data_IF_493655898447
#
_entry.id   IF_493655898447
#
_cell.length_a   1.000
_cell.length_b   1.000
_cell.length_c   1.000
_cell.angle_alpha   90.00
_cell.angle_beta   90.00
_cell.angle_gamma   90.00
#
_symmetry.space_group_name_H-M   'P 1'
#
loop_
_entity.id
_entity.type
_entity.pdbx_description
1 polymer ?
#
# COMPACT_ATOMS: atom_id res chain seq x y z
N UNK A 1 5.75 -41.77 -14.47
CA UNK A 1 5.43 -41.75 -15.57
C UNK A 1 4.65 -40.56 -15.90
N UNK A 2 4.99 -39.62 -17.03
CA UNK A 2 6.34 -39.07 -17.87
C UNK A 2 6.54 -37.60 -17.73
N UNK A 3 7.59 -37.36 -17.75
CA UNK A 3 8.09 -35.92 -17.60
C UNK A 3 8.22 -35.42 -19.09
N UNK A 4 8.02 -34.23 -19.58
CA UNK A 4 7.37 -33.68 -20.37
C UNK A 4 8.62 -32.68 -20.70
N UNK A 5 9.83 -32.62 -21.67
CA UNK A 5 10.56 -31.52 -21.59
C UNK A 5 9.89 -30.11 -22.48
N UNK A 6 9.55 -29.21 -22.04
CA UNK A 6 9.15 -27.64 -22.77
C UNK A 6 10.61 -27.02 -22.82
N UNK A 7 11.93 -26.96 -23.21
CA UNK A 7 12.34 -25.67 -23.42
C UNK A 7 12.27 -24.81 -24.60
N UNK A 8 11.60 -23.96 -24.19
CA UNK A 8 10.97 -22.87 -25.03
C UNK A 8 11.72 -22.03 -25.10
N UNK A 9 13.30 -21.12 -25.39
CA UNK A 9 13.49 -19.88 -24.84
C UNK A 9 13.06 -19.08 -26.44
N UNK A 10 12.27 -17.95 -26.21
CA UNK A 10 11.48 -16.96 -26.93
C UNK A 10 12.82 -15.30 -27.29
N UNK A 11 13.45 -15.70 -27.92
CA UNK A 11 14.51 -14.58 -28.16
C UNK A 11 13.65 -13.75 -29.20
N UNK A 12 13.62 -12.24 -28.28
CA UNK A 12 13.08 -10.62 -29.19
C UNK A 12 14.15 -9.92 -29.24
N UNK A 13 14.68 -9.66 -30.32
CA UNK A 13 16.10 -8.66 -31.00
C UNK A 13 14.72 -7.44 -31.02
N UNK A 14 15.22 -6.55 -29.83
CA UNK A 14 15.32 -5.00 -30.43
C UNK A 14 16.56 -4.32 -30.96
N UNK A 15 16.73 -3.44 -31.37
CA UNK A 15 18.04 -2.98 -31.95
C UNK A 15 18.54 -2.03 -31.04
N UNK A 16 18.78 -1.96 -30.06
CA UNK A 16 19.05 -1.21 -28.86
C UNK A 16 19.21 -2.22 -27.56
N UNK A 17 20.80 -2.63 -27.45
CA UNK A 17 20.91 -3.35 -26.33
C UNK A 17 20.54 -4.47 -25.53
N UNK A 18 20.91 -5.65 -25.39
CA UNK A 18 20.27 -6.82 -25.04
C UNK A 18 20.38 -6.71 -23.53
N UNK A 19 19.17 -5.90 -22.90
CA UNK A 19 18.87 -6.19 -21.69
C UNK A 19 18.17 -7.89 -21.39
N UNK A 20 18.81 -8.63 -20.92
CA UNK A 20 18.54 -9.81 -20.11
C UNK A 20 17.75 -10.06 -19.13
N UNK A 21 16.09 -9.60 -19.91
CA UNK A 21 14.67 -9.95 -19.21
C UNK A 21 15.09 -11.30 -18.52
N UNK A 22 15.72 -11.67 -17.16
CA UNK A 22 15.57 -12.83 -16.55
C UNK A 22 14.12 -13.13 -16.63
N UNK A 23 13.96 -14.62 -17.50
CA UNK A 23 13.73 -15.83 -17.37
C UNK A 23 12.71 -15.19 -16.22
N UNK A 24 11.28 -15.19 -16.29
CA UNK A 24 10.33 -15.35 -15.58
C UNK A 24 10.27 -17.41 -15.21
N UNK A 25 11.27 -17.31 -13.89
CA UNK A 25 11.23 -18.82 -13.90
C UNK A 25 9.56 -19.78 -13.68
N UNK A 26 9.23 -20.56 -14.05
CA UNK A 26 7.90 -20.73 -13.68
C UNK A 26 7.82 -21.22 -12.11
N UNK A 27 6.78 -20.28 -11.27
CA UNK A 27 6.15 -20.36 -10.47
C UNK A 27 5.76 -21.81 -10.08
N UNK A 28 6.46 -22.24 -9.12
CA UNK A 28 6.01 -23.38 -8.18
C UNK A 28 5.15 -23.01 -7.47
N UNK A 29 3.97 -22.85 -8.01
CA UNK A 29 2.68 -22.63 -6.73
C UNK A 29 2.24 -23.75 -5.71
N UNK A 30 2.81 -24.93 -6.22
CA UNK A 30 2.80 -25.88 -4.59
C UNK A 30 3.59 -25.76 -3.54
N UNK A 31 5.32 -24.90 -3.65
CA UNK A 31 6.07 -25.27 -3.11
C UNK A 31 5.34 -23.41 -2.23
N UNK A 32 4.68 -22.58 -3.33
CA UNK A 32 4.90 -21.45 -2.26
C UNK A 32 3.14 -21.77 -1.48
N UNK A 33 2.32 -22.30 -2.21
CA UNK A 33 0.82 -22.72 -1.18
C UNK A 33 1.71 -23.47 0.02
N UNK A 34 2.42 -24.33 -0.17
CA UNK A 34 3.08 -24.53 1.32
C UNK A 34 4.07 -23.72 2.38
N UNK A 35 4.57 -22.95 1.59
CA UNK A 35 4.96 -21.92 2.28
C UNK A 35 4.27 -20.74 2.97
N UNK A 36 2.82 -20.57 2.52
CA UNK A 36 2.16 -19.67 2.87
C UNK A 36 0.72 -20.22 3.87
N UNK A 37 1.25 -21.67 3.43
CA UNK A 37 0.67 -22.64 4.73
C UNK A 37 -1.39 -22.64 4.08
N UNK A 38 -0.82 -22.66 3.21
CA UNK A 38 -2.69 -22.75 2.40
C UNK A 38 -3.16 -24.03 1.80
N UNK A 39 -2.13 -25.08 2.25
CA UNK A 39 -2.22 -26.42 2.28
C UNK A 39 -2.88 -26.96 3.19
N UNK A 40 -3.71 -27.60 3.61
CA UNK A 40 -4.05 -28.48 4.48
C UNK A 40 -4.88 -30.05 4.26
N UNK A 41 -4.68 -30.67 5.29
CA UNK A 41 -5.11 -32.18 4.96
C UNK A 41 -6.20 -32.07 4.21
N UNK A 42 -6.60 -32.21 3.01
CA UNK A 42 -7.68 -32.58 2.48
C UNK A 42 -8.19 -31.41 1.86
N UNK A 43 -7.99 -30.61 1.42
CA UNK A 43 -8.18 -28.67 0.94
C UNK A 43 -7.08 -27.64 1.14
N UNK A 44 -7.63 -26.63 0.23
CA UNK A 44 -6.78 -25.66 0.11
C UNK A 44 -7.54 -23.98 0.41
N UNK A 45 -6.98 -23.37 1.02
CA UNK A 45 -7.57 -22.19 1.52
C UNK A 45 -7.25 -20.33 0.53
N UNK A 46 -7.43 -19.90 -0.48
CA UNK A 46 -7.38 -18.62 -0.55
C UNK A 46 -7.49 -17.53 -0.24
N UNK A 47 -7.68 -16.10 -1.21
CA UNK A 47 -8.16 -14.68 -0.32
C UNK A 47 -6.73 -13.91 -0.91
N UNK A 48 -7.44 -12.58 -1.15
CA UNK A 48 -6.94 -11.76 -1.33
C UNK A 48 -5.17 -11.07 -0.78
N UNK A 49 -5.85 -11.56 0.41
CA UNK A 49 -4.22 -11.16 1.65
C UNK A 49 -3.50 -12.06 1.37
N UNK A 50 -3.66 -13.40 1.07
CA UNK A 50 -2.49 -14.73 0.87
C UNK A 50 -2.26 -14.78 -0.75
N UNK A 51 -2.94 -14.05 -1.72
CA UNK A 51 -2.70 -13.29 -2.75
C UNK A 51 -1.94 -12.50 -2.91
N UNK A 52 -1.65 -10.89 -1.80
CA UNK A 52 -0.83 -10.35 -2.57
C UNK A 52 0.26 -10.66 -1.32
N UNK A 53 0.63 -11.84 -0.45
CA UNK A 53 1.49 -12.20 0.13
C UNK A 53 2.29 -13.13 -0.56
N UNK A 54 2.12 -13.46 -1.78
CA UNK A 54 2.37 -15.14 -2.91
C UNK A 54 3.52 -13.75 -3.34
N UNK A 55 2.46 -12.72 -4.31
CA UNK A 55 2.97 -11.83 -5.27
C UNK A 55 3.82 -11.05 -4.55
N UNK A 56 4.04 -10.47 -3.43
CA UNK A 56 5.37 -10.32 -2.40
C UNK A 56 6.22 -11.38 -2.81
N UNK A 57 6.34 -12.43 -2.42
CA UNK A 57 7.49 -13.96 -2.88
C UNK A 57 7.83 -13.92 -4.28
N UNK A 58 6.77 -13.68 -5.58
CA UNK A 58 7.14 -13.89 -6.74
C UNK A 58 7.94 -12.74 -7.33
N UNK A 59 7.56 -11.57 -6.99
CA UNK A 59 8.18 -9.91 -7.11
C UNK A 59 9.59 -10.35 -6.76
N UNK A 60 9.48 -10.55 -5.52
CA UNK A 60 10.66 -10.47 -4.87
C UNK A 60 10.72 -9.00 -3.41
N UNK A 61 11.13 -9.48 -1.92
CA UNK A 61 11.44 -8.85 -1.31
C UNK A 61 12.02 -6.93 -1.40
N UNK A 62 13.02 -7.63 -1.85
CA UNK A 62 14.21 -6.93 -2.15
C UNK A 62 13.75 -6.08 -3.34
N UNK A 63 13.21 -6.63 -4.33
CA UNK A 63 12.59 -5.70 -5.47
C UNK A 63 11.92 -4.52 -5.41
N UNK A 64 10.54 -5.38 -4.33
CA UNK A 64 9.86 -4.08 -4.28
C UNK A 64 10.05 -2.82 -2.84
N UNK A 65 11.27 -3.49 -2.26
CA UNK A 65 11.90 -2.58 -1.38
C UNK A 65 12.54 -1.36 -1.94
N UNK A 66 13.45 -1.99 -3.20
CA UNK A 66 13.82 -0.84 -4.05
C UNK A 66 12.92 0.04 -4.92
N UNK A 67 12.17 -0.93 -5.13
CA UNK A 67 10.90 0.55 -5.59
C UNK A 67 10.78 1.24 -4.44
N UNK A 68 10.62 1.36 -3.39
CA UNK A 68 10.10 2.44 -2.33
C UNK A 68 11.17 3.14 -2.70
N UNK A 69 12.47 2.85 -2.41
CA UNK A 69 14.05 3.54 -2.18
C UNK A 69 13.54 4.50 -3.71
N UNK A 70 13.39 4.02 -4.86
CA UNK A 70 13.15 4.44 -6.52
C UNK A 70 12.07 5.53 -6.09
N UNK A 71 10.77 5.08 -5.92
CA UNK A 71 9.64 6.51 -5.66
C UNK A 71 10.27 7.75 -4.28
N UNK A 72 11.04 7.02 -3.45
CA UNK A 72 11.59 8.62 -2.54
C UNK A 72 12.68 9.03 -3.05
N UNK A 73 13.48 8.48 -4.03
CA UNK A 73 14.43 9.37 -4.92
C UNK A 73 14.10 10.37 -5.81
N UNK A 74 12.73 10.27 -5.80
CA UNK A 74 11.88 11.11 -7.06
C UNK A 74 12.60 10.80 -8.55
N UNK A 75 12.86 9.42 -8.81
CA UNK A 75 13.47 9.23 -10.12
C UNK A 75 12.13 9.39 -10.96
N UNK A 76 12.67 9.28 -12.51
CA UNK A 76 11.67 9.88 -13.51
C UNK A 76 11.04 8.10 -13.83
N UNK A 77 9.78 7.99 -13.59
CA UNK A 77 8.98 6.53 -13.64
C UNK A 77 8.89 6.25 -11.94
N UNK A 78 8.90 7.05 -10.74
CA UNK A 78 8.18 6.56 -9.54
C UNK A 78 6.98 6.86 -9.24
N UNK A 79 6.33 7.21 -10.07
CA UNK A 79 4.77 7.15 -9.84
C UNK A 79 4.60 6.04 -10.70
N UNK A 80 4.77 5.05 -11.80
CA UNK A 80 4.40 4.29 -11.69
C UNK A 80 4.50 2.58 -10.87
N UNK A 81 6.04 3.34 -9.99
CA UNK A 81 6.43 2.27 -8.98
C UNK A 81 5.51 2.05 -7.78
N UNK A 82 4.88 4.01 -7.54
CA UNK A 82 3.89 4.07 -6.49
C UNK A 82 2.64 3.44 -7.04
N UNK A 83 2.16 3.29 -8.43
CA UNK A 83 0.71 3.03 -8.70
C UNK A 83 1.20 1.02 -8.47
N UNK A 84 2.07 0.30 -9.22
CA UNK A 84 2.44 -0.96 -8.70
C UNK A 84 1.96 -1.15 -7.50
N UNK A 85 3.08 -0.31 -6.44
CA UNK A 85 2.75 -0.84 -5.06
C UNK A 85 1.66 -0.53 -4.17
N UNK A 86 0.85 0.34 -4.66
CA UNK A 86 -0.30 0.70 -4.35
C UNK A 86 -1.47 -0.31 -4.45
N UNK A 87 -0.82 -1.10 -5.55
CA UNK A 87 -2.00 -2.19 -5.94
C UNK A 87 -1.62 -3.40 -5.65
N UNK A 88 -0.57 -3.75 -5.11
CA UNK A 88 0.36 -5.00 -4.82
C UNK A 88 -0.18 -4.71 -3.11
N UNK A 89 0.00 -3.42 -2.43
CA UNK A 89 0.23 -3.58 -1.09
C UNK A 89 1.41 -4.16 0.11
N UNK A 90 2.34 -4.40 -1.03
CA UNK A 90 3.24 -5.59 -0.13
C UNK A 90 3.60 -5.42 0.91
N UNK A 91 3.75 -6.05 2.11
CA UNK A 91 4.28 -5.99 3.45
C UNK A 91 5.56 -5.29 3.87
N UNK A 92 7.12 -5.75 2.78
CA UNK A 92 7.96 -5.20 2.59
C UNK A 92 7.89 -3.45 2.24
N UNK A 93 6.96 -3.40 1.46
CA UNK A 93 7.35 -1.78 1.03
C UNK A 93 6.63 -0.77 2.09
N UNK A 94 5.45 -1.41 2.92
CA UNK A 94 4.90 -0.68 4.11
C UNK A 94 6.14 -0.43 5.29
N UNK A 95 6.98 -1.26 5.37
CA UNK A 95 8.32 -1.33 6.29
C UNK A 95 8.88 -0.81 6.11
N UNK A 96 9.67 -0.84 4.56
CA UNK A 96 10.95 0.55 3.67
C UNK A 96 10.22 1.72 3.94
N UNK A 97 9.14 1.84 3.96
CA UNK A 97 8.52 3.39 4.25
C UNK A 97 8.61 4.18 5.75
N UNK A 98 8.52 2.89 6.43
CA UNK A 98 8.58 3.63 8.17
C UNK A 98 9.90 3.62 8.29
N UNK A 99 10.65 2.26 7.98
CA UNK A 99 12.06 2.85 8.50
C UNK A 99 12.77 4.23 7.71
N UNK A 100 12.47 4.70 6.08
CA UNK A 100 12.71 5.65 6.23
C UNK A 100 12.06 7.12 6.59
N UNK A 101 10.77 7.08 7.31
CA UNK A 101 10.27 7.62 7.66
C UNK A 101 11.05 8.20 8.99
N UNK A 102 11.08 6.86 9.89
CA UNK A 102 11.71 6.94 11.12
C UNK A 102 13.35 6.90 11.33
N UNK A 103 14.18 7.33 10.50
CA UNK A 103 15.47 7.32 10.22
C UNK A 103 16.17 7.85 8.95
N UNK A 104 15.87 8.16 8.62
CA UNK A 104 16.33 9.58 7.51
C UNK A 104 16.19 10.68 8.11
N UNK A 105 17.55 11.34 7.84
CA UNK A 105 17.39 13.02 8.58
C UNK A 105 17.05 14.06 7.64
N UNK A 106 16.80 13.37 6.13
CA UNK A 106 16.42 14.49 4.85
C UNK A 106 14.74 14.58 5.44
N UNK A 107 14.67 15.56 5.42
CA UNK A 107 12.95 15.96 5.71
C UNK A 107 12.16 15.47 4.50
N UNK A 108 12.44 15.61 3.15
CA UNK A 108 11.72 15.38 1.45
C UNK A 108 11.23 14.26 1.68
N UNK A 109 12.54 13.29 2.01
CA UNK A 109 12.27 11.40 1.87
C UNK A 109 11.58 11.14 3.20
N UNK A 110 11.48 11.78 4.30
CA UNK A 110 10.94 11.48 5.17
C UNK A 110 9.16 11.20 4.66
N UNK A 111 8.68 13.06 4.03
CA UNK A 111 7.72 13.09 3.48
C UNK A 111 7.43 12.25 2.39
N UNK A 112 7.97 11.99 1.34
CA UNK A 112 7.78 11.13 0.49
C UNK A 112 7.71 9.48 0.55
N UNK A 113 8.27 9.06 2.04
CA UNK A 113 7.47 7.55 2.36
C UNK A 113 6.55 7.62 3.27
N UNK A 114 5.96 8.67 3.82
CA UNK A 114 4.83 8.58 4.43
C UNK A 114 3.68 9.11 3.54
N UNK A 115 4.10 9.38 2.43
CA UNK A 115 3.34 9.94 1.49
C UNK A 115 2.63 8.64 0.45
N UNK A 116 3.50 7.99 -0.04
CA UNK A 116 4.18 6.32 -0.72
C UNK A 116 3.07 5.55 0.76
N UNK A 117 3.11 5.81 2.22
CA UNK A 117 3.25 4.76 3.02
C UNK A 117 0.97 4.91 2.98
N UNK A 118 0.24 6.24 2.67
CA UNK A 118 -0.67 6.35 2.76
C UNK A 118 -1.45 5.01 1.56
N UNK A 119 -0.47 5.30 0.52
CA UNK A 119 -0.92 4.65 -0.67
C UNK A 119 -0.85 2.91 -0.37
N UNK A 120 -0.03 2.19 0.06
CA UNK A 120 0.19 1.00 0.28
C UNK A 120 -0.35 0.51 1.24
N UNK A 121 -0.92 1.58 2.46
CA UNK A 121 -1.07 0.74 3.96
C UNK A 121 -2.54 0.06 3.74
N UNK A 122 -2.74 -0.96 4.83
CA UNK A 122 -3.53 -1.63 5.21
C UNK A 122 -4.46 -0.90 6.86
N UNK A 123 -5.14 -1.77 7.28
CA UNK A 123 -5.55 -1.89 9.00
C UNK A 123 -4.35 -1.36 9.59
N UNK A 124 -3.44 -1.84 9.32
CA UNK A 124 -2.07 -1.60 10.36
C UNK A 124 -1.69 -0.16 10.36
N UNK A 125 -2.02 0.80 9.21
CA UNK A 125 -1.95 2.12 9.30
C UNK A 125 -2.36 2.69 10.18
N UNK A 126 -4.06 2.91 10.99
CA UNK A 126 -3.59 3.54 12.11
C UNK A 126 -2.96 3.93 13.14
N UNK A 127 -2.27 3.01 13.65
CA UNK A 127 -1.38 2.90 14.91
C UNK A 127 -0.33 4.05 14.00
N UNK A 128 0.22 3.84 12.91
CA UNK A 128 1.23 4.44 11.70
C UNK A 128 0.86 6.10 12.33
N UNK A 129 -0.44 6.26 11.71
CA UNK A 129 -0.50 7.47 11.72
C UNK A 129 -0.84 8.41 12.99
N UNK A 130 -1.13 7.75 14.10
CA UNK A 130 -1.15 8.17 14.94
C UNK A 130 0.72 8.76 15.57
N UNK A 131 1.64 8.02 15.31
CA UNK A 131 2.82 8.08 15.37
C UNK A 131 3.67 9.65 14.54
N UNK A 132 2.93 9.47 13.51
CA UNK A 132 3.08 10.72 12.16
C UNK A 132 2.47 12.48 12.63
N UNK A 133 1.51 11.80 13.50
CA UNK A 133 0.74 12.96 13.87
C UNK A 133 1.73 13.70 14.89
N UNK A 134 2.43 12.88 15.65
CA UNK A 134 3.33 13.51 16.76
C UNK A 134 4.97 13.97 15.99
N UNK A 135 5.23 13.86 14.61
CA UNK A 135 6.34 14.28 14.09
C UNK A 135 6.55 16.45 14.16
N UNK A 136 7.67 16.18 13.86
CA UNK A 136 8.47 17.60 13.90
C UNK A 136 7.81 18.01 12.69
N UNK A 137 8.13 17.71 11.46
CA UNK A 137 7.73 18.05 11.00
C UNK A 137 6.36 18.07 9.94
N UNK A 138 5.81 19.26 9.33
CA UNK A 138 4.36 19.53 9.22
C UNK A 138 4.10 18.45 8.30
N UNK A 139 4.97 18.70 6.77
CA UNK A 139 4.17 17.68 5.89
C UNK A 139 4.25 15.99 6.30
N UNK A 140 4.84 15.56 7.03
CA UNK A 140 5.22 14.48 7.74
C UNK A 140 3.34 14.42 8.20
N UNK A 141 3.10 15.37 9.27
CA UNK A 141 2.30 15.17 10.01
C UNK A 141 1.48 15.15 9.17
N UNK A 142 0.87 16.25 7.77
CA UNK A 142 0.12 15.88 7.11
C UNK A 142 -0.53 14.52 6.50
N UNK A 143 0.86 13.81 5.95
CA UNK A 143 0.77 12.83 5.01
C UNK A 143 0.53 11.67 5.74
N UNK A 144 0.69 11.65 7.53
CA UNK A 144 0.17 11.43 8.64
C UNK A 144 -1.27 10.88 8.47
N UNK A 145 -2.30 11.78 8.48
CA UNK A 145 -3.45 12.68 8.46
C UNK A 145 -3.85 11.90 7.18
N UNK A 146 -3.16 11.78 5.87
CA UNK A 146 -3.77 11.07 5.10
C UNK A 146 -3.74 9.81 4.96
N UNK A 147 -3.26 9.06 6.08
CA UNK A 147 -2.93 7.58 6.19
C UNK A 147 -4.50 7.02 6.49
N UNK A 148 -5.20 8.29 7.63
CA UNK A 148 -6.26 7.75 8.24
C UNK A 148 -7.82 7.92 6.97
N UNK A 149 -7.18 9.23 6.41
CA UNK A 149 -8.60 9.25 4.96
C UNK A 149 -8.49 8.40 4.38
N UNK A 150 -6.79 7.84 3.51
CA UNK A 150 -7.09 7.04 2.78
C UNK A 150 -8.03 5.83 3.36
N UNK A 151 -7.75 4.62 4.70
CA UNK A 151 -7.83 3.72 4.93
C UNK A 151 -9.27 3.88 5.14
N UNK A 152 -10.14 4.69 5.63
CA UNK A 152 -11.85 5.28 5.91
C UNK A 152 -12.29 5.15 4.23
N UNK A 153 -11.93 6.01 3.46
CA UNK A 153 -11.96 5.92 2.19
C UNK A 153 -12.19 5.21 1.50
N UNK A 154 -10.85 4.10 1.70
CA UNK A 154 -11.04 2.69 1.07
C UNK A 154 -11.48 1.29 1.80
N UNK A 155 -12.59 1.95 2.94
CA UNK A 155 -12.93 0.75 3.50
C UNK A 155 -12.33 -0.12 4.40
N UNK A 156 -11.11 0.25 4.20
CA UNK A 156 -9.78 -0.75 5.11
C UNK A 156 -9.54 -0.10 6.76
N UNK A 157 -10.56 0.73 7.07
CA UNK A 157 -10.89 0.93 8.79
C UNK A 157 -11.67 1.09 8.61
N UNK A 158 -12.84 0.66 10.19
CA UNK A 158 -14.06 1.47 10.38
C UNK A 158 -14.02 2.66 11.37
N UNK A 159 -14.91 3.48 11.19
CA UNK A 159 -14.73 4.42 11.49
C UNK A 159 -15.05 4.84 13.04
N UNK A 160 -15.71 3.62 13.58
CA UNK A 160 -15.99 3.56 15.12
C UNK A 160 -14.36 3.66 15.71
N UNK A 161 -13.83 2.95 15.40
CA UNK A 161 -12.57 2.01 15.43
C UNK A 161 -11.36 3.55 15.52
N UNK A 162 -11.55 4.71 14.51
CA UNK A 162 -10.83 5.60 13.94
C UNK A 162 -11.49 7.03 15.23
N UNK A 163 -12.26 7.23 16.09
CA UNK A 163 -12.99 8.16 16.72
C UNK A 163 -11.68 8.88 17.55
N UNK A 164 -10.56 8.19 18.48
CA UNK A 164 -9.63 8.74 18.84
C UNK A 164 -8.54 9.79 17.93
N UNK A 165 -7.99 9.05 16.50
CA UNK A 165 -6.95 9.65 16.29
C UNK A 165 -7.99 10.99 15.11
N UNK A 166 -9.07 10.74 15.15
CA UNK A 166 -10.06 11.73 14.34
C UNK A 166 -9.99 12.81 15.20
N UNK A 167 -10.40 13.02 16.33
CA UNK A 167 -10.41 13.99 17.44
C UNK A 167 -8.84 14.34 17.53
N UNK A 168 -7.66 13.50 17.51
CA UNK A 168 -6.82 14.22 17.42
C UNK A 168 -6.28 15.09 16.46
N UNK A 169 -6.85 14.73 15.26
CA UNK A 169 -6.70 14.99 14.09
C UNK A 169 -7.24 16.63 14.44
N UNK A 170 -8.92 16.70 14.68
CA UNK A 170 -9.31 18.02 14.48
C UNK A 170 -9.28 19.37 15.47
N UNK A 171 -8.08 18.64 16.45
CA UNK A 171 -7.21 19.60 17.29
C UNK A 171 -6.25 19.39 16.88
N UNK A 172 -5.75 19.26 15.96
CA UNK A 172 -4.20 19.25 15.84
C UNK A 172 -3.90 20.72 15.91
N UNK A 173 -2.20 20.95 15.81
CA UNK A 173 -1.91 22.63 15.76
C UNK A 173 -2.02 22.94 14.25
N UNK A 174 -1.16 21.62 13.68
CA UNK A 174 -0.60 21.97 12.29
C UNK A 174 -2.36 22.21 11.45
N UNK A 175 -2.95 22.99 10.74
CA UNK A 175 -4.04 23.54 10.02
C UNK A 175 -4.06 22.14 8.84
N UNK A 176 -3.14 21.81 8.21
CA UNK A 176 -3.56 20.89 7.11
C UNK A 176 -3.78 19.81 7.79
N UNK A 177 -3.52 19.41 8.91
CA UNK A 177 -4.18 18.21 9.50
C UNK A 177 -5.54 18.17 9.90
N UNK A 178 -6.07 19.76 10.16
CA UNK A 178 -7.27 19.81 10.75
C UNK A 178 -7.78 20.47 9.69
N UNK A 179 -7.63 20.41 8.07
CA UNK A 179 -8.13 20.91 7.15
C UNK A 179 -8.36 18.90 6.59
N UNK A 180 -7.93 18.07 7.17
CA UNK A 180 -8.15 16.69 6.29
C UNK A 180 -8.68 16.25 7.38
N UNK A 181 -8.64 16.53 8.51
CA UNK A 181 -10.10 15.91 9.46
C UNK A 181 -11.50 16.37 9.38
N UNK A 182 -11.40 17.74 8.84
CA UNK A 182 -13.03 18.15 8.21
C UNK A 182 -13.19 17.63 7.43
N UNK A 183 -12.36 17.44 6.22
CA UNK A 183 -12.96 16.76 4.75
C UNK A 183 -13.33 15.17 5.55
N UNK A 184 -12.22 14.31 6.14
CA UNK A 184 -12.75 13.03 6.30
C UNK A 184 -14.53 12.97 6.96
N UNK A 185 -14.53 13.95 7.99
CA UNK A 185 -15.96 13.91 8.61
C UNK A 185 -16.92 14.16 7.84
N UNK A 186 -16.82 15.23 6.75
CA UNK A 186 -18.03 15.52 5.97
C UNK A 186 -18.26 14.49 4.96
N UNK A 187 -17.13 13.50 4.32
CA UNK A 187 -16.66 12.07 3.89
C UNK A 187 -17.91 11.45 4.67
N UNK A 188 -17.67 11.15 5.64
CA UNK A 188 -18.59 9.88 6.16
C UNK A 188 -19.66 10.72 6.52
N UNK A 189 -20.09 11.41 7.23
CA UNK A 189 -21.24 12.05 7.17
C UNK A 189 -22.43 12.09 5.80
N UNK A 190 -21.64 12.09 4.67
CA UNK A 190 -22.38 11.89 3.11
C UNK A 190 -22.64 10.17 3.06
N UNK A 191 -21.60 9.23 3.58
CA UNK A 191 -21.53 8.09 3.33
C UNK A 191 -22.19 7.55 4.48
N UNK A 192 -22.90 7.96 5.37
CA UNK A 192 -24.06 7.57 6.36
C UNK A 192 -24.80 7.65 5.65
N UNK A 193 -25.07 8.92 5.30
CA UNK A 193 -26.67 9.71 4.69
C UNK A 193 -27.44 8.68 3.55
N UNK A 194 -26.25 8.55 2.80
CA UNK A 194 -26.37 7.33 1.65
C UNK A 194 -26.68 6.07 1.73
N UNK A 195 -26.04 5.45 3.52
CA UNK A 195 -26.32 4.18 3.47
C UNK A 195 -28.22 4.35 4.79
N UNK A 196 -28.75 5.38 4.42
CA UNK A 196 -30.04 5.20 4.94
C UNK A 196 -30.67 4.50 4.14
N UNK A 197 -31.93 4.12 4.77
CA UNK A 197 -33.07 3.02 3.98
C UNK A 197 -34.20 4.14 3.29
N UNK A 198 -34.11 4.38 1.98
CA UNK A 198 -35.37 5.62 1.44
C UNK A 198 -34.46 6.43 0.90
N UNK A 199 -33.17 6.43 0.96
CA UNK A 199 -31.96 7.64 0.30
C UNK A 199 -32.12 7.57 -1.23
N UNK A 200 -32.54 8.42 -2.19
CA UNK A 200 -32.09 8.52 -3.31
C UNK A 200 -30.80 8.18 -4.23
N UNK A 201 -30.71 7.17 -4.92
CA UNK A 201 -28.97 7.20 -4.99
C UNK A 201 -29.07 8.83 -6.01
N UNK A 202 -27.80 9.38 -5.06
CA UNK A 202 -26.93 10.63 -6.38
C UNK A 202 -26.61 10.40 -7.68
N UNK A 203 -27.42 9.95 -9.02
CA UNK A 203 -26.97 10.26 -9.92
C UNK A 203 -26.40 11.35 -10.45
N UNK A 204 -24.59 11.66 -10.11
CA UNK A 204 -24.05 12.52 -10.32
C UNK A 204 -22.80 12.09 -11.08
N UNK A 205 -22.94 12.02 -12.90
CA UNK A 205 -21.81 12.09 -13.13
C UNK A 205 -19.99 11.54 -13.38
#
# INVERSE_FOLDING_TARGET
>A
MASLPWQGAVQVSFMFGTQRASVVGLVDWHALAQKLGTLRDGGESGGSDLGRQALELIVGVDSLRSAVDYYVAGAPGSELARSVLALLKPLSAMERCLEIARSEADAESRRSAVELLRMVADGRGIAWAAEFLGDEDEGVQVWGAGIVDQLLWSGLADPEDCGQILEAMATHPNVGVQRQAAFVRSFLASRQKAAEPGAAPDTAI
#
